data_IF_002400136252
#
_entry.id   IF_002400136252
#
_cell.length_a   1.000
_cell.length_b   1.000
_cell.length_c   1.000
_cell.angle_alpha   90.00
_cell.angle_beta   90.00
_cell.angle_gamma   90.00
#
_symmetry.space_group_name_H-M   'P 1'
#
loop_
_entity.id
_entity.type
_entity.pdbx_description
1 polymer ?
#
# COMPACT_ATOMS: atom_id res chain seq x y z
N UNK A 1 -6.35 4.42 -19.28
CA UNK A 1 -7.32 3.06 -19.19
C UNK A 1 -7.71 2.48 -20.54
N UNK A 2 -8.11 3.06 -21.41
CA UNK A 2 -7.51 2.01 -22.71
C UNK A 2 -6.87 0.62 -22.89
N UNK A 3 -5.39 1.03 -22.27
CA UNK A 3 -4.70 0.03 -22.11
C UNK A 3 -5.34 -1.19 -21.23
N UNK A 4 -5.33 -0.89 -20.44
CA UNK A 4 -6.19 -1.49 -18.82
C UNK A 4 -7.36 -2.60 -19.47
N UNK A 5 -7.98 -1.61 -19.85
CA UNK A 5 -9.29 -2.51 -20.81
C UNK A 5 -8.96 -3.56 -21.60
N UNK A 6 -7.97 -2.99 -22.28
CA UNK A 6 -7.07 -3.91 -23.53
C UNK A 6 -6.56 -5.60 -22.73
N UNK A 7 -5.70 -5.02 -21.38
CA UNK A 7 -4.85 -5.95 -20.74
C UNK A 7 -6.30 -7.10 -20.19
N UNK A 8 -7.67 -6.29 -19.77
CA UNK A 8 -8.51 -7.14 -19.36
C UNK A 8 -8.95 -8.21 -20.45
N UNK A 9 -9.10 -8.06 -21.48
CA UNK A 9 -9.65 -8.51 -22.88
C UNK A 9 -8.53 -9.47 -23.06
N UNK A 10 -7.39 -9.38 -22.87
CA UNK A 10 -6.44 -10.44 -23.28
C UNK A 10 -6.17 -11.61 -22.37
N UNK A 11 -7.20 -11.57 -21.31
CA UNK A 11 -7.58 -12.65 -19.97
C UNK A 11 -8.07 -14.22 -20.62
N UNK A 12 -7.73 -15.40 -20.42
CA UNK A 12 -8.33 -16.36 -20.52
C UNK A 12 -10.12 -16.37 -20.40
N UNK A 13 -10.95 -16.18 -21.36
CA UNK A 13 -12.57 -16.65 -21.36
C UNK A 13 -13.30 -16.49 -20.16
N UNK A 14 -12.38 -17.87 -19.36
CA UNK A 14 -13.29 -18.11 -17.81
C UNK A 14 -12.68 -17.25 -16.58
N UNK A 15 -11.70 -16.56 -17.20
CA UNK A 15 -11.25 -15.82 -15.87
C UNK A 15 -11.98 -14.11 -16.44
N UNK A 16 -11.80 -13.73 -17.36
CA UNK A 16 -12.75 -12.23 -18.00
C UNK A 16 -14.29 -12.27 -17.55
N UNK A 17 -14.95 -13.44 -17.54
CA UNK A 17 -16.29 -13.92 -16.86
C UNK A 17 -16.24 -13.88 -15.23
N UNK A 18 -15.14 -13.96 -15.08
CA UNK A 18 -15.12 -13.80 -13.51
C UNK A 18 -15.85 -12.81 -13.03
N UNK A 19 -16.79 -12.66 -11.51
CA UNK A 19 -17.77 -11.35 -11.37
C UNK A 19 -16.89 -10.06 -10.99
N UNK A 20 -15.80 -9.96 -10.28
CA UNK A 20 -14.89 -9.04 -9.85
C UNK A 20 -14.14 -8.48 -10.98
N UNK A 21 -13.23 -9.64 -12.11
CA UNK A 21 -12.77 -9.66 -13.07
C UNK A 21 -13.58 -8.55 -14.21
N UNK A 22 -15.15 -9.27 -14.51
CA UNK A 22 -15.81 -8.30 -14.91
C UNK A 22 -16.46 -6.70 -14.75
N UNK A 23 -16.67 -6.70 -13.04
CA UNK A 23 -16.75 -5.78 -13.07
C UNK A 23 -15.89 -4.35 -12.83
N UNK A 24 -14.17 -4.60 -13.15
CA UNK A 24 -13.40 -4.02 -13.59
C UNK A 24 -13.31 -3.69 -14.45
N UNK A 25 -14.03 -4.39 -15.54
CA UNK A 25 -13.68 -3.73 -17.16
C UNK A 25 -14.80 -2.90 -17.08
N UNK A 26 -16.35 -3.46 -16.55
CA UNK A 26 -17.07 -2.19 -16.52
C UNK A 26 -16.71 -0.54 -15.87
N UNK A 27 -16.42 -0.69 -14.82
CA UNK A 27 -15.49 0.47 -14.07
C UNK A 27 -14.51 1.41 -15.13
N UNK A 28 -13.81 0.36 -15.84
CA UNK A 28 -12.14 0.79 -16.30
C UNK A 28 -13.04 1.40 -18.01
N UNK A 29 -14.38 1.24 -18.37
CA UNK A 29 -15.16 1.22 -19.42
C UNK A 29 -15.87 2.42 -19.46
N UNK A 30 -16.65 2.43 -18.48
CA UNK A 30 -17.47 3.72 -17.85
C UNK A 30 -16.29 5.23 -17.73
N UNK A 31 -15.06 4.69 -16.90
CA UNK A 31 -14.08 5.86 -16.69
C UNK A 31 -13.59 6.45 -17.51
N UNK A 32 -12.95 5.30 -18.91
CA UNK A 32 -12.49 5.79 -19.98
C UNK A 32 -13.94 6.58 -21.26
N UNK A 33 -14.92 6.62 -20.96
CA UNK A 33 -16.07 6.91 -21.83
C UNK A 33 -16.02 8.34 -20.98
N UNK A 34 -16.21 8.48 -19.62
CA UNK A 34 -16.46 9.75 -18.99
C UNK A 34 -14.88 10.67 -19.48
N UNK A 35 -13.95 10.17 -19.41
CA UNK A 35 -12.31 11.30 -19.89
C UNK A 35 -12.50 11.12 -21.25
N UNK A 36 -13.53 10.62 -22.42
CA UNK A 36 -13.65 10.84 -23.50
C UNK A 36 -14.43 11.97 -23.92
N UNK A 37 -15.35 12.01 -22.98
CA UNK A 37 -16.10 13.63 -23.05
C UNK A 37 -15.80 14.09 -22.95
N UNK A 38 -14.52 14.51 -22.09
CA UNK A 38 -14.34 15.47 -21.22
C UNK A 38 -14.28 16.49 -22.42
N UNK A 39 -14.35 18.11 -22.04
CA UNK A 39 -13.74 19.18 -23.26
C UNK A 39 -12.53 19.48 -22.93
N UNK A 40 -12.34 20.04 -23.77
CA UNK A 40 -10.48 20.72 -23.77
C UNK A 40 -10.64 21.98 -22.53
N UNK A 41 -10.17 22.08 -21.82
CA UNK A 41 -9.89 22.88 -20.57
C UNK A 41 -9.19 24.06 -21.12
N UNK A 42 -9.98 25.46 -21.16
CA UNK A 42 -9.39 26.30 -21.79
C UNK A 42 -9.39 27.60 -20.63
N UNK A 43 -9.79 27.38 -19.39
CA UNK A 43 -10.16 28.15 -18.39
C UNK A 43 -9.82 27.59 -17.21
N UNK A 44 -9.66 28.56 -16.32
CA UNK A 44 -9.27 28.14 -14.49
C UNK A 44 -10.95 27.47 -13.78
N UNK A 45 -12.20 27.99 -14.47
CA UNK A 45 -13.29 27.67 -13.98
C UNK A 45 -14.10 26.28 -14.54
N UNK A 46 -13.09 25.72 -15.61
CA UNK A 46 -13.26 25.09 -16.14
C UNK A 46 -12.48 23.47 -15.46
N UNK A 47 -10.93 24.30 -15.21
CA UNK A 47 -10.31 22.94 -14.91
C UNK A 47 -10.59 22.73 -13.47
N UNK A 48 -11.69 23.58 -12.75
CA UNK A 48 -12.10 23.86 -11.18
C UNK A 48 -13.04 22.33 -11.53
N UNK A 49 -14.38 22.61 -12.82
CA UNK A 49 -14.94 21.48 -13.58
C UNK A 49 -14.17 19.89 -13.62
N UNK A 50 -13.53 19.82 -13.77
CA UNK A 50 -12.55 19.00 -14.30
C UNK A 50 -11.86 18.46 -13.41
N UNK A 51 -11.51 18.73 -12.41
CA UNK A 51 -10.76 18.51 -11.02
C UNK A 51 -11.52 17.53 -10.02
N UNK A 52 -12.69 18.39 -10.22
CA UNK A 52 -13.80 17.62 -9.23
C UNK A 52 -14.53 16.08 -9.64
N UNK A 53 -14.66 16.02 -10.94
CA UNK A 53 -14.59 15.12 -11.75
C UNK A 53 -13.27 13.98 -11.88
N UNK A 54 -12.11 14.54 -11.91
CA UNK A 54 -10.83 13.68 -12.04
C UNK A 54 -10.91 13.19 -10.57
N UNK A 55 -11.26 13.97 -9.54
CA UNK A 55 -11.21 13.32 -8.41
C UNK A 55 -12.39 12.48 -7.82
N UNK A 56 -13.36 12.51 -8.07
CA UNK A 56 -14.14 11.29 -8.45
C UNK A 56 -13.83 9.92 -8.98
N UNK A 57 -13.34 10.33 -10.17
CA UNK A 57 -12.92 9.06 -10.91
C UNK A 57 -11.68 8.53 -10.11
N UNK A 58 -10.90 9.03 -9.52
CA UNK A 58 -9.16 8.62 -8.72
C UNK A 58 -10.35 8.17 -7.87
N UNK A 59 -11.36 8.24 -7.11
CA UNK A 59 -12.00 7.84 -5.90
C UNK A 59 -12.93 6.70 -5.94
N UNK A 60 -13.50 6.17 -7.12
CA UNK A 60 -13.79 5.16 -7.61
C UNK A 60 -12.86 4.51 -7.74
N UNK A 61 -11.83 4.44 -8.38
CA UNK A 61 -10.86 3.40 -8.67
C UNK A 61 -9.77 2.72 -7.28
N UNK A 62 -10.15 3.51 -5.92
CA UNK A 62 -9.66 3.02 -4.67
C UNK A 62 -9.37 1.73 -4.56
N UNK A 63 -10.95 0.79 -4.62
CA UNK A 63 -10.90 -0.34 -4.20
C UNK A 63 -10.21 -1.19 -5.33
N UNK A 64 -9.42 -0.76 -6.97
CA UNK A 64 -9.44 -2.02 -8.03
C UNK A 64 -8.16 -3.00 -7.60
N UNK A 65 -7.36 -2.80 -6.83
CA UNK A 65 -6.28 -4.01 -6.31
C UNK A 65 -7.21 -5.01 -5.43
N UNK A 66 -8.33 -4.73 -4.47
CA UNK A 66 -8.76 -5.48 -3.65
C UNK A 66 -9.84 -6.43 -4.48
N UNK A 67 -10.31 -5.68 -5.60
CA UNK A 67 -11.40 -6.68 -6.44
C UNK A 67 -10.37 -7.13 -7.48
N UNK A 68 -9.40 -6.88 -7.87
CA UNK A 68 -8.60 -7.59 -8.93
C UNK A 68 -7.77 -9.04 -7.97
N UNK A 69 -7.21 -8.63 -7.01
CA UNK A 69 -7.09 -9.93 -5.99
C UNK A 69 -7.71 -10.84 -5.47
N UNK A 70 -9.50 -10.58 -5.05
CA UNK A 70 -10.43 -11.46 -5.12
C UNK A 70 -10.48 -11.91 -6.50
N UNK A 71 -10.66 -11.38 -7.48
CA UNK A 71 -11.33 -12.29 -8.93
C UNK A 71 -9.84 -13.06 -9.25
N UNK A 72 -8.72 -12.87 -8.76
CA UNK A 72 -7.28 -13.77 -9.57
C UNK A 72 -7.40 -14.75 -8.51
N UNK A 73 -7.65 -14.93 -6.82
CA UNK A 73 -7.65 -15.59 -6.29
C UNK A 73 -8.59 -16.90 -6.38
N UNK A 74 -9.65 -16.26 -7.17
CA UNK A 74 -11.18 -17.70 -7.63
C UNK A 74 -10.74 -18.23 -8.52
N UNK A 75 -9.77 -16.99 -9.65
CA UNK A 75 -9.58 -17.71 -10.90
C UNK A 75 -8.22 -18.64 -11.08
N UNK A 76 -7.51 -18.86 -9.67
CA UNK A 76 -6.02 -19.32 -9.60
C UNK A 76 -6.02 -20.83 -10.20
N UNK A 77 -7.22 -21.83 -10.95
CA UNK A 77 -7.16 -22.84 -11.19
C UNK A 77 -6.78 -22.84 -12.63
N UNK A 78 -7.07 -21.87 -13.21
CA UNK A 78 -7.20 -21.43 -14.61
C UNK A 78 -6.03 -20.46 -15.50
N UNK A 79 -5.13 -19.85 -14.42
CA UNK A 79 -4.22 -19.29 -14.81
C UNK A 79 -2.65 -19.88 -14.29
N UNK A 80 -1.39 -19.59 -15.00
CA UNK A 80 -0.16 -20.15 -13.74
C UNK A 80 -0.20 -19.16 -12.86
N UNK A 81 0.51 -19.60 -11.31
CA UNK A 81 1.67 -18.35 -10.97
C UNK A 81 1.99 -16.88 -11.59
N UNK A 82 2.59 -17.72 -12.56
CA UNK A 82 3.55 -16.55 -13.18
C UNK A 82 2.97 -15.76 -14.67
N UNK A 83 1.84 -16.22 -14.59
CA UNK A 83 1.13 -15.21 -15.56
C UNK A 83 0.13 -14.32 -15.09
N UNK A 84 -0.58 -14.87 -13.53
CA UNK A 84 -1.20 -14.09 -12.66
C UNK A 84 -0.22 -12.77 -12.09
N UNK A 85 0.97 -13.23 -11.40
CA UNK A 85 2.21 -12.22 -11.29
C UNK A 85 2.22 -11.07 -12.18
N UNK A 86 2.40 -11.70 -13.33
CA UNK A 86 2.60 -10.58 -14.65
C UNK A 86 2.05 -9.39 -15.13
N UNK A 87 0.52 -9.96 -14.69
CA UNK A 87 -0.80 -9.18 -15.27
C UNK A 87 -0.91 -8.47 -14.11
N UNK A 88 -0.75 -8.63 -12.64
CA UNK A 88 -0.81 -8.06 -11.31
C UNK A 88 0.08 -7.28 -11.66
N UNK A 89 1.45 -7.51 -11.81
CA UNK A 89 2.27 -6.55 -11.68
C UNK A 89 2.03 -5.22 -13.35
N UNK A 90 1.36 -5.57 -14.29
CA UNK A 90 1.64 -4.81 -14.98
C UNK A 90 0.50 -3.95 -14.71
N UNK A 91 -1.03 -4.42 -14.18
CA UNK A 91 -2.07 -3.45 -13.97
C UNK A 91 -1.69 -3.09 -12.64
N UNK A 92 -1.21 -3.35 -11.65
CA UNK A 92 -0.44 -2.37 -10.94
C UNK A 92 0.37 -1.08 -10.82
N UNK A 93 1.08 -1.69 -11.76
CA UNK A 93 2.03 -0.36 -12.14
C UNK A 93 1.35 0.88 -13.29
N UNK A 94 0.51 0.44 -13.89
CA UNK A 94 -0.62 1.60 -14.77
C UNK A 94 -1.28 2.08 -13.42
N UNK A 95 -1.69 1.13 -12.69
CA UNK A 95 -2.41 1.94 -11.67
C UNK A 95 -2.04 2.89 -11.07
N UNK A 96 -0.55 3.00 -10.59
CA UNK A 96 0.07 3.80 -9.65
C UNK A 96 0.52 4.82 -10.44
N UNK A 97 1.05 4.65 -11.67
CA UNK A 97 0.93 5.75 -12.95
C UNK A 97 -0.19 7.06 -12.91
N UNK A 98 -1.07 6.08 -13.27
CA UNK A 98 -2.47 7.06 -13.79
C UNK A 98 -2.96 7.69 -12.01
N UNK A 99 -2.98 6.97 -10.99
CA UNK A 99 -3.57 8.03 -9.84
C UNK A 99 -2.82 9.12 -9.57
N UNK A 100 -1.04 8.60 -9.43
CA UNK A 100 -0.61 9.89 -9.67
C UNK A 100 -0.28 10.61 -10.53
N UNK A 101 -0.93 10.83 -12.13
CA UNK A 101 -0.90 12.03 -12.33
C UNK A 101 -2.56 12.66 -12.01
N UNK A 102 -3.12 11.62 -11.47
CA UNK A 102 -4.88 12.51 -11.10
C UNK A 102 -4.22 13.22 -10.14
N UNK A 103 -3.98 12.82 -8.75
CA UNK A 103 -3.54 13.27 -7.78
C UNK A 103 -2.72 14.27 -7.73
N UNK A 104 -1.52 14.42 -8.73
CA UNK A 104 -0.80 15.53 -9.19
C UNK A 104 -1.36 16.84 -9.39
N UNK A 105 -2.44 16.58 -10.28
CA UNK A 105 -3.30 17.41 -10.89
C UNK A 105 -4.05 18.15 -10.09
N UNK A 106 -4.75 16.99 -9.10
CA UNK A 106 -5.59 17.86 -8.46
C UNK A 106 -5.20 18.77 -7.19
N UNK A 107 -4.18 17.97 -6.52
CA UNK A 107 -3.40 18.85 -5.44
C UNK A 107 -2.38 19.99 -6.30
N UNK A 108 -2.00 20.23 -7.31
CA UNK A 108 -1.29 21.08 -7.87
C UNK A 108 -2.89 22.45 -8.27
N UNK A 109 -3.58 21.93 -8.48
CA UNK A 109 -5.29 22.85 -8.85
C UNK A 109 -5.42 23.47 -7.47
N UNK A 110 -5.25 22.85 -6.17
CA UNK A 110 -5.87 23.09 -5.14
C UNK A 110 -5.04 24.09 -4.48
N UNK A 111 -3.45 24.30 -4.73
CA UNK A 111 -2.15 24.75 -4.43
C UNK A 111 -2.51 26.01 -5.01
N UNK A 112 -2.99 26.50 -5.98
CA UNK A 112 -3.54 28.14 -6.72
C UNK A 112 -4.34 28.48 -6.19
N UNK A 113 -5.27 27.83 -4.86
CA UNK A 113 -5.50 28.67 -4.14
C UNK A 113 -5.28 28.62 -2.27
N UNK A 114 -4.69 27.85 -2.35
CA UNK A 114 -4.28 27.27 -0.82
C UNK A 114 -3.07 26.55 -1.39
N UNK A 115 -1.19 27.33 -1.12
CA UNK A 115 -0.26 27.05 -1.48
C UNK A 115 0.55 26.27 0.14
N UNK A 116 0.47 25.40 0.47
CA UNK A 116 1.49 24.71 1.07
C UNK A 116 2.90 24.44 1.21
N UNK A 117 3.80 25.41 1.92
CA UNK A 117 4.51 25.66 1.86
C UNK A 117 6.02 23.95 1.86
N UNK A 118 6.89 23.62 1.17
CA UNK A 118 7.49 22.50 0.97
C UNK A 118 6.35 21.10 0.21
N UNK A 119 5.30 21.88 -0.68
CA UNK A 119 4.66 20.65 -1.20
C UNK A 119 4.19 21.13 -2.56
N UNK A 120 4.91 20.14 -3.33
CA UNK A 120 4.41 20.35 -5.26
C UNK A 120 3.64 19.41 -5.54
N UNK A 121 2.24 19.44 -5.11
CA UNK A 121 1.30 18.30 -5.37
C UNK A 121 1.22 17.55 -4.92
N UNK A 122 1.55 16.45 -5.27
CA UNK A 122 1.53 14.79 -4.30
C UNK A 122 3.55 14.98 -3.33
N UNK A 123 4.34 15.71 -3.76
CA UNK A 123 5.61 15.39 -3.82
C UNK A 123 5.54 16.21 -2.23
N UNK A 124 6.44 15.51 -1.34
CA UNK A 124 6.94 16.41 -0.23
C UNK A 124 8.46 16.76 -0.39
N UNK A 125 8.43 17.82 -0.49
CA UNK A 125 10.32 18.28 -0.63
C UNK A 125 11.29 18.00 0.06
N UNK A 126 10.34 18.14 1.35
CA UNK A 126 11.44 18.17 3.08
C UNK A 126 10.59 17.04 4.14
N UNK A 127 10.31 16.00 3.55
CA UNK A 127 9.61 14.82 3.73
C UNK A 127 11.01 14.29 5.54
N UNK A 128 10.31 13.89 6.66
CA UNK A 128 11.62 13.69 7.57
C UNK A 128 10.90 11.89 7.80
N UNK A 129 11.67 11.28 7.01
CA UNK A 129 11.33 9.66 7.29
C UNK A 129 11.51 9.49 8.94
N UNK A 130 12.23 9.70 9.55
CA UNK A 130 11.79 9.60 11.25
C UNK A 130 10.70 9.74 11.47
N UNK A 131 9.93 10.97 11.22
CA UNK A 131 8.47 11.07 11.47
C UNK A 131 7.28 10.40 10.92
N UNK A 132 7.47 9.47 9.64
CA UNK A 132 6.82 8.60 9.41
C UNK A 132 7.04 7.22 9.63
N UNK A 133 7.92 6.78 9.83
CA UNK A 133 8.66 5.76 10.86
C UNK A 133 7.85 5.46 11.88
N UNK A 134 8.21 6.27 12.56
CA UNK A 134 7.52 6.25 13.95
C UNK A 134 5.84 6.23 13.50
N UNK A 135 4.93 7.39 12.99
CA UNK A 135 3.85 6.60 12.98
C UNK A 135 3.59 5.53 12.36
N UNK A 136 3.90 5.04 11.05
CA UNK A 136 3.87 3.41 11.12
C UNK A 136 4.11 3.12 12.47
N UNK A 137 4.67 2.85 12.87
CA UNK A 137 5.21 1.89 13.95
C UNK A 137 4.51 1.58 15.00
N UNK A 138 4.00 2.79 15.31
CA UNK A 138 2.80 3.03 16.35
C UNK A 138 1.57 2.20 16.03
N UNK A 139 0.90 2.64 14.55
CA UNK A 139 0.04 1.86 14.35
C UNK A 139 0.30 0.25 14.21
N UNK A 140 1.02 -0.03 13.53
CA UNK A 140 1.35 -1.35 13.40
C UNK A 140 1.81 -2.29 15.00
N UNK A 141 2.10 -1.30 15.65
CA UNK A 141 2.25 -1.96 17.59
C UNK A 141 0.97 -1.95 17.99
N UNK A 142 -0.36 -1.36 17.66
CA UNK A 142 -1.60 -1.86 17.84
C UNK A 142 -2.13 -2.66 17.27
N UNK A 143 -1.99 -3.10 16.11
CA UNK A 143 -2.19 -3.93 15.67
C UNK A 143 -2.02 -5.45 16.18
N UNK A 144 -0.25 -5.06 16.45
CA UNK A 144 0.83 -6.51 16.90
C UNK A 144 -0.21 -6.51 18.58
N UNK A 145 -0.28 -5.31 19.19
CA UNK A 145 -1.02 -5.65 20.56
C UNK A 145 -2.36 -6.56 20.48
N UNK A 146 -3.10 -5.86 19.57
CA UNK A 146 -4.11 -6.53 19.82
C UNK A 146 -4.42 -7.68 18.98
N UNK A 147 -3.79 -8.40 18.35
CA UNK A 147 -3.74 -9.51 17.91
C UNK A 147 -2.74 -10.53 18.51
N UNK A 148 -1.72 -10.19 18.97
CA UNK A 148 -0.94 -11.13 19.58
C UNK A 148 -0.22 -10.74 21.03
N UNK A 149 -1.38 -9.96 21.49
CA UNK A 149 -0.85 -9.44 22.66
C UNK A 149 0.85 -9.34 23.46
N UNK A 150 1.78 -9.24 22.24
CA UNK A 150 2.89 -9.04 22.49
C UNK A 150 3.41 -8.12 21.18
N UNK A 151 4.37 -7.26 21.55
CA UNK A 151 4.93 -5.90 21.07
C UNK A 151 6.47 -5.79 20.98
N UNK A 152 7.23 -6.24 19.76
CA UNK A 152 8.63 -5.65 19.69
C UNK A 152 8.65 -4.05 19.89
N UNK A 153 10.36 -4.09 20.42
CA UNK A 153 10.26 -2.21 20.03
C UNK A 153 10.81 -2.19 19.38
N UNK A 154 10.90 -1.04 18.79
CA UNK A 154 11.69 -0.26 17.02
C UNK A 154 12.72 0.33 17.49
N UNK A 155 13.97 -0.03 17.28
CA UNK A 155 14.93 0.77 17.56
C UNK A 155 15.04 1.86 15.98
N UNK A 156 15.17 2.93 16.00
CA UNK A 156 15.37 3.75 14.68
C UNK A 156 17.05 4.50 14.83
N UNK A 157 17.69 4.00 14.08
CA UNK A 157 19.54 4.36 13.40
C UNK A 157 19.69 5.05 12.59
N UNK A 158 21.14 5.20 12.24
CA UNK A 158 21.43 5.83 11.25
C UNK A 158 21.25 7.03 10.82
N UNK A 159 21.44 8.17 9.88
CA UNK A 159 21.04 9.24 9.55
C UNK A 159 19.30 9.54 10.03
N UNK A 160 18.63 9.65 10.95
CA UNK A 160 17.77 9.61 11.73
C UNK A 160 17.02 11.13 11.24
N UNK A 161 17.73 12.30 10.79
CA UNK A 161 17.56 13.92 11.05
C UNK A 161 17.64 13.83 9.48
N UNK A 162 17.42 12.95 8.61
CA UNK A 162 17.60 12.94 7.18
C UNK A 162 15.91 13.93 6.62
N UNK A 163 16.19 14.42 5.55
CA UNK A 163 15.37 14.97 4.50
C UNK A 163 15.18 14.37 3.18
N UNK A 164 14.18 14.27 2.71
CA UNK A 164 13.90 13.21 1.65
C UNK A 164 12.88 14.12 0.66
N UNK A 165 13.03 14.31 -0.97
CA UNK A 165 11.68 14.99 -1.64
C UNK A 165 11.47 13.56 -1.94
N UNK A 166 9.98 13.31 -1.61
CA UNK A 166 9.46 12.17 -2.29
C UNK A 166 7.80 12.19 -2.05
N UNK A 167 6.96 11.06 -2.68
CA UNK A 167 5.69 11.00 -2.13
C UNK A 167 5.30 10.35 -1.04
N UNK A 168 5.13 10.80 -0.19
CA UNK A 168 4.71 10.62 1.43
C UNK A 168 3.86 9.11 1.47
N UNK A 169 3.47 9.20 0.95
CA UNK A 169 1.83 7.72 0.49
C UNK A 169 2.90 6.78 0.31
N UNK A 170 3.32 6.96 -0.82
CA UNK A 170 4.01 5.41 -1.33
C UNK A 170 5.01 5.52 -0.30
N UNK A 171 5.91 6.15 0.97
CA UNK A 171 7.14 5.77 1.83
C UNK A 171 5.87 4.98 2.92
N UNK A 172 4.69 5.92 3.69
CA UNK A 172 3.91 5.09 3.96
C UNK A 172 3.78 3.33 4.42
N UNK A 173 3.09 3.17 2.71
CA UNK A 173 2.68 2.35 2.43
C UNK A 173 3.72 0.95 2.46
N UNK A 174 4.97 1.53 1.87
CA UNK A 174 6.40 0.42 1.92
C UNK A 174 6.36 0.10 3.50
N UNK A 175 6.78 1.48 4.34
CA UNK A 175 6.97 1.10 5.87
C UNK A 175 6.05 0.30 6.34
N UNK A 176 4.28 0.71 6.48
CA UNK A 176 3.46 -0.53 7.00
C UNK A 176 3.40 -1.77 6.60
N UNK A 177 3.36 -1.75 5.65
CA UNK A 177 3.54 -3.10 4.93
C UNK A 177 4.68 -4.39 5.43
N UNK A 178 5.88 -3.44 5.36
CA UNK A 178 7.42 -4.45 5.76
C UNK A 178 7.37 -3.81 7.63
N UNK A 179 7.14 -3.11 8.21
CA UNK A 179 6.98 -3.40 9.69
C UNK A 179 5.73 -4.47 9.96
N UNK A 180 4.36 -4.07 9.46
CA UNK A 180 3.67 -5.41 9.98
C UNK A 180 4.42 -6.96 9.78
N UNK A 181 5.37 -7.24 8.66
CA UNK A 181 6.24 -8.69 8.79
C UNK A 181 7.03 -8.43 9.83
N UNK A 182 7.36 -7.70 9.77
CA UNK A 182 8.76 -7.37 10.87
C UNK A 182 8.42 -7.60 12.21
N UNK A 183 6.95 -7.10 12.72
CA UNK A 183 6.64 -7.35 14.41
C UNK A 183 5.83 -8.79 13.96
N UNK A 184 4.93 -8.99 12.94
CA UNK A 184 4.31 -10.39 12.91
C UNK A 184 5.39 -11.47 13.45
N UNK A 185 6.44 -11.20 12.77
CA UNK A 185 7.14 -12.37 12.63
C UNK A 185 8.31 -12.16 13.91
N UNK A 186 8.33 -11.43 14.19
CA UNK A 186 9.37 -11.33 15.69
C UNK A 186 7.88 -11.66 16.30
N UNK A 187 7.40 -11.51 17.20
CA UNK A 187 6.04 -11.85 18.10
C UNK A 187 5.70 -13.03 18.22
N UNK A 188 5.30 -13.66 16.69
CA UNK A 188 5.28 -15.23 16.30
C UNK A 188 5.98 -16.08 16.82
N UNK A 189 7.32 -16.12 16.39
CA UNK A 189 7.96 -16.40 16.60
C UNK A 189 8.61 -16.89 18.29
N UNK A 190 8.63 -15.37 19.17
CA UNK A 190 8.88 -15.72 19.98
C UNK A 190 7.81 -16.35 21.32
N UNK A 191 6.40 -15.85 20.37
CA UNK A 191 5.18 -16.35 21.46
C UNK A 191 5.80 -17.95 21.48
N UNK A 192 6.39 -18.73 20.77
CA UNK A 192 6.51 -20.36 20.69
C UNK A 192 7.68 -20.67 21.65
N UNK A 193 8.81 -19.96 22.16
CA UNK A 193 9.99 -19.84 23.06
C UNK A 193 9.27 -20.00 24.88
N UNK A 194 9.90 -20.71 25.48
CA UNK A 194 9.77 -20.61 27.20
C UNK A 194 9.70 -18.87 27.44
N UNK A 195 10.33 -18.23 26.87
CA UNK A 195 10.28 -17.37 27.56
C UNK A 195 10.01 -15.98 25.84
N UNK A 196 8.57 -15.62 26.19
CA UNK A 196 8.13 -14.51 25.47
C UNK A 196 8.87 -13.05 25.69
N UNK A 197 9.78 -12.82 25.37
CA UNK A 197 10.28 -11.62 25.02
C UNK A 197 11.15 -11.01 24.00
N UNK A 198 10.08 -10.80 22.95
CA UNK A 198 10.63 -10.52 21.64
C UNK A 198 11.64 -9.29 21.84
N UNK A 199 12.86 -9.98 21.07
CA UNK A 199 14.23 -8.88 20.83
C UNK A 199 13.34 -7.36 19.63
N UNK A 200 14.27 -6.38 20.30
CA UNK A 200 14.07 -5.30 19.24
C UNK A 200 13.66 -5.29 17.86
N UNK A 201 13.31 -4.83 16.91
CA UNK A 201 13.05 -4.81 15.69
C UNK A 201 13.78 -3.51 15.16
N UNK A 202 15.29 -3.33 14.59
CA UNK A 202 16.36 -2.36 13.82
C UNK A 202 16.05 -1.62 12.61
N UNK A 203 15.44 -0.47 12.33
CA UNK A 203 15.55 0.19 11.49
C UNK A 203 16.33 1.30 11.32
N UNK A 204 17.46 0.80 10.13
CA UNK A 204 18.51 1.89 9.92
C UNK A 204 18.05 2.72 9.02
N UNK A 205 18.39 4.40 9.08
CA UNK A 205 18.14 5.34 7.57
C UNK A 205 19.73 5.30 7.27
N UNK A 206 19.74 5.85 6.29
CA UNK A 206 20.88 5.98 5.05
C UNK A 206 20.37 7.14 3.87
N UNK A 207 21.15 8.25 3.76
CA UNK A 207 20.75 8.65 2.75
C UNK A 207 21.82 9.21 1.83
N UNK A 208 21.66 9.26 0.64
CA UNK A 208 22.76 10.35 -0.29
C UNK A 208 22.38 11.20 -1.36
N UNK A 209 22.63 12.07 -2.25
CA UNK A 209 21.87 12.97 -2.62
C UNK A 209 20.61 12.21 -3.59
N UNK A 210 20.90 11.24 -3.77
CA UNK A 210 20.01 10.39 -5.10
C UNK A 210 19.45 9.81 -4.40
N UNK A 211 19.41 8.87 -3.24
CA UNK A 211 18.70 8.01 -3.02
C UNK A 211 18.28 7.81 -1.37
N UNK A 212 17.33 7.57 -0.62
CA UNK A 212 17.20 7.39 0.06
C UNK A 212 17.13 6.09 0.64
N UNK A 213 18.10 5.45 1.41
CA UNK A 213 17.89 3.51 1.66
C UNK A 213 17.75 3.43 3.29
N UNK A 214 16.70 2.29 3.49
CA UNK A 214 16.45 1.86 5.01
C UNK A 214 16.42 0.15 5.09
N UNK A 215 17.24 -0.23 6.08
CA UNK A 215 17.22 -1.41 6.12
C UNK A 215 16.31 -2.06 7.58
N UNK A 216 15.45 -2.63 7.37
CA UNK A 216 14.56 -3.26 8.88
C UNK A 216 14.86 -4.72 9.44
N UNK A 217 15.70 -4.57 10.11
CA UNK A 217 16.33 -5.78 11.08
C UNK A 217 15.48 -6.53 11.94
N UNK A 218 14.97 -7.84 11.43
CA UNK A 218 14.15 -8.50 12.58
C UNK A 218 14.54 -9.61 13.29
N UNK A 219 14.12 -10.12 14.40
CA UNK A 219 14.53 -10.99 15.12
C UNK A 219 13.57 -12.72 14.84
N UNK A 220 12.62 -12.39 13.96
CA UNK A 220 11.42 -13.13 13.93
C UNK A 220 11.97 -14.55 13.19
N UNK A 221 12.92 -15.20 13.28
CA UNK A 221 13.16 -16.70 12.99
C UNK A 221 13.50 -16.88 11.89
N UNK A 222 13.55 -15.54 10.87
CA UNK A 222 13.71 -15.68 9.04
C UNK A 222 12.90 -16.71 8.36
N UNK A 223 12.51 -16.75 7.26
CA UNK A 223 12.24 -17.16 6.58
C UNK A 223 12.61 -18.62 5.84
N UNK A 224 11.96 -19.71 5.95
CA UNK A 224 12.17 -20.91 5.35
C UNK A 224 12.67 -21.34 4.12
N UNK A 225 13.50 -21.91 3.75
CA UNK A 225 14.45 -21.84 2.27
C UNK A 225 13.39 -22.23 1.54
N UNK A 226 12.19 -23.46 1.57
CA UNK A 226 11.23 -23.68 0.68
C UNK A 226 10.03 -22.61 0.35
N UNK A 227 10.28 -21.67 1.17
CA UNK A 227 8.87 -20.49 0.95
C UNK A 227 10.04 -19.29 0.32
N UNK A 228 11.41 -19.03 0.48
CA UNK A 228 12.08 -18.10 -0.23
C UNK A 228 12.17 -17.09 -1.84
N UNK A 229 11.51 -18.56 -2.15
CA UNK A 229 11.36 -18.36 -3.58
C UNK A 229 9.91 -17.79 -3.84
N UNK A 230 9.43 -17.65 -2.79
CA UNK A 230 7.44 -17.28 -3.02
C UNK A 230 7.25 -16.07 -2.21
N UNK A 231 8.05 -15.49 -1.62
CA UNK A 231 7.65 -14.59 -1.01
C UNK A 231 7.15 -13.12 -1.50
N UNK A 232 7.43 -12.77 -2.79
CA UNK A 232 7.04 -12.06 -3.75
C UNK A 232 6.07 -12.49 -4.94
N UNK A 233 5.81 -13.72 -4.55
CA UNK A 233 4.40 -13.75 -5.28
C UNK A 233 3.09 -13.70 -4.48
N UNK A 234 2.17 -13.22 -5.58
CA UNK A 234 1.27 -12.60 -5.05
C UNK A 234 0.05 -13.97 -4.23
N UNK A 235 -0.54 -13.25 -3.24
CA UNK A 235 -1.40 -14.52 -2.71
C UNK A 235 -1.08 -15.50 -1.83
N UNK A 236 0.42 -15.21 -1.62
CA UNK A 236 1.00 -16.29 -0.80
C UNK A 236 1.31 -15.45 0.40
N UNK A 237 1.00 -16.66 1.62
CA UNK A 237 0.69 -15.63 2.57
C UNK A 237 1.36 -17.15 4.15
N UNK A 238 2.27 -17.02 4.76
CA UNK A 238 2.24 -18.06 5.59
C UNK A 238 1.17 -17.92 7.08
N UNK A 239 0.51 -16.93 6.44
CA UNK A 239 -0.62 -16.17 8.09
C UNK A 239 -1.77 -17.57 7.61
N UNK A 240 -2.68 -18.14 8.83
CA UNK A 240 -3.59 -19.16 8.42
C UNK A 240 -2.85 -20.70 8.11
N UNK A 241 -2.40 -20.90 7.73
CA UNK A 241 -1.51 -22.29 7.18
C UNK A 241 -1.33 -23.33 8.42
N UNK A 242 -1.35 -22.71 9.89
CA UNK A 242 -1.15 -23.56 11.09
C UNK A 242 -2.68 -23.92 11.33
N UNK A 243 -3.64 -24.84 11.58
CA UNK A 243 -4.81 -25.14 11.55
C UNK A 243 -5.34 -24.65 12.93
N UNK A 244 -6.08 -23.46 13.40
CA UNK A 244 -6.37 -22.74 14.64
C UNK A 244 -5.11 -21.69 15.20
N UNK A 245 -4.62 -21.33 14.46
CA UNK A 245 -3.85 -19.76 14.52
C UNK A 245 -4.73 -18.91 14.99
N UNK A 246 -4.24 -17.52 15.89
CA UNK A 246 -5.12 -16.16 16.10
C UNK A 246 -5.81 -15.74 14.39
N UNK A 247 -5.51 -16.06 13.22
CA UNK A 247 -6.09 -15.93 12.58
C UNK A 247 -7.05 -16.51 11.60
N UNK A 248 -7.41 -17.65 12.19
CA UNK A 248 -8.26 -18.67 11.32
C UNK A 248 -9.57 -18.00 10.92
N UNK A 249 -9.90 -17.40 11.86
CA UNK A 249 -11.38 -16.02 12.12
C UNK A 249 -11.50 -15.11 11.24
N UNK A 250 -9.91 -14.36 10.86
CA UNK A 250 -9.71 -13.20 9.62
C UNK A 250 -10.02 -13.49 8.75
N UNK A 251 -9.61 -14.68 8.23
CA UNK A 251 -9.83 -15.63 6.74
C UNK A 251 -11.26 -15.04 6.15
N UNK A 252 -12.01 -15.69 7.45
CA UNK A 252 -14.07 -15.21 6.92
C UNK A 252 -14.23 -13.84 6.87
N UNK A 253 -13.80 -12.82 8.23
CA UNK A 253 -14.20 -11.99 8.14
C UNK A 253 -14.33 -11.07 7.29
N UNK A 254 -12.95 -10.99 7.03
CA UNK A 254 -12.44 -10.10 5.70
C UNK A 254 -13.33 -10.03 4.06
N UNK A 255 -13.69 -11.64 4.20
CA UNK A 255 -14.73 -11.92 3.24
C UNK A 255 -16.02 -11.48 3.33
N UNK A 256 -16.66 -11.48 4.60
CA UNK A 256 -17.73 -10.81 5.02
C UNK A 256 -18.19 -9.33 4.46
N UNK A 257 -16.97 -8.71 4.84
CA UNK A 257 -17.16 -6.92 4.96
C UNK A 257 -17.37 -6.76 3.49
N UNK A 258 -16.25 -7.33 2.32
CA UNK A 258 -16.32 -7.40 1.13
C UNK A 258 -17.00 -7.48 -0.03
N UNK A 259 -18.22 -8.75 0.71
CA UNK A 259 -19.44 -9.06 0.02
C UNK A 259 -20.52 -8.03 0.13
N UNK A 260 -20.59 -7.39 1.41
CA UNK A 260 -21.22 -6.11 2.02
C UNK A 260 -21.26 -4.82 1.56
N UNK A 261 -21.54 -4.54 0.18
CA UNK A 261 -21.37 -3.56 -1.04
C UNK A 261 -22.66 -2.28 -0.55
N UNK A 262 -22.98 -2.10 0.95
CA UNK A 262 -23.79 -1.38 1.84
C UNK A 262 -23.33 -0.52 2.36
N UNK A 263 -23.35 0.72 2.44
CA UNK A 263 -22.97 2.05 3.58
C UNK A 263 -23.84 1.81 4.50
N UNK A 264 -22.67 2.09 5.84
CA UNK A 264 -23.14 1.97 6.57
C UNK A 264 -24.67 2.81 6.93
N UNK A 265 -24.89 2.33 8.28
CA UNK A 265 -25.89 3.16 8.96
C UNK A 265 -25.50 4.33 9.41
N UNK A 266 -26.20 5.75 9.74
CA UNK A 266 -25.15 6.83 10.65
C UNK A 266 -25.33 6.61 12.02
N UNK A 267 -24.36 6.29 12.87
CA UNK A 267 -24.88 6.42 14.08
C UNK A 267 -24.91 7.73 15.26
N UNK A 268 -25.72 8.06 16.08
CA UNK A 268 -26.04 9.11 16.51
C UNK A 268 -24.69 10.23 17.51
N UNK A 269 -24.67 10.81 17.21
CA UNK A 269 -24.03 12.40 18.19
C UNK A 269 -23.95 12.28 19.61
N UNK A 270 -22.40 12.46 19.60
CA UNK A 270 -22.01 13.19 21.28
C UNK A 270 -21.49 14.07 20.83
N UNK A 271 -20.60 14.63 21.14
CA UNK A 271 -21.18 16.67 20.95
C UNK A 271 -19.60 16.69 22.16
N UNK A 272 -18.61 18.21 21.80
CA UNK A 272 -17.79 18.39 21.46
C UNK A 272 -16.56 18.56 23.28
N UNK A 273 -15.46 18.60 23.01
CA UNK A 273 -14.24 19.57 23.65
C UNK A 273 -12.48 19.03 23.18
N UNK A 274 -11.94 19.73 22.96
CA UNK A 274 -11.02 20.89 23.05
C UNK A 274 -10.01 20.90 22.02
N UNK A 275 -9.84 22.21 21.38
CA UNK A 275 -8.86 22.74 20.50
C UNK A 275 -8.33 22.34 19.25
N UNK A 276 -7.67 23.56 18.26
CA UNK A 276 -7.75 23.05 16.83
C UNK A 276 -6.11 23.00 16.79
N UNK A 277 -5.71 22.21 16.58
CA UNK A 277 -4.52 21.84 15.77
C UNK A 277 -4.80 22.48 13.94
N UNK A 278 -3.72 23.30 13.78
CA UNK A 278 -4.00 23.21 12.16
C UNK A 278 -4.20 21.61 11.51
N UNK A 279 -5.34 21.62 10.66
CA UNK A 279 -5.81 20.73 10.04
C UNK A 279 -5.23 21.15 8.69
N UNK A 280 -4.04 19.99 8.88
CA UNK A 280 -3.02 19.33 7.50
C UNK A 280 -4.26 19.10 6.36
N UNK A 281 -4.73 19.42 5.52
CA UNK A 281 -5.30 19.36 4.41
C UNK A 281 -5.18 17.68 3.91
N UNK A 282 -6.12 16.68 4.59
CA UNK A 282 -6.16 15.08 4.43
C UNK A 282 -6.03 14.85 3.06
N UNK A 283 -5.30 14.90 2.71
CA UNK A 283 -4.89 13.73 1.48
C UNK A 283 -5.90 12.66 1.21
N UNK A 284 -6.69 12.79 0.10
CA UNK A 284 -7.24 11.93 -0.51
C UNK A 284 -6.84 10.29 -0.32
N UNK A 285 -4.87 10.60 -1.03
CA UNK A 285 -4.12 9.63 -0.63
C UNK A 285 -4.45 8.97 0.75
N UNK A 286 -4.15 9.70 1.92
CA UNK A 286 -4.85 9.21 2.96
C UNK A 286 -5.78 8.31 3.41
N UNK A 287 -6.52 8.97 2.91
CA UNK A 287 -8.44 8.24 2.67
C UNK A 287 -8.41 7.23 1.83
N UNK A 288 -7.95 6.58 0.78
CA UNK A 288 -8.10 5.53 0.15
C UNK A 288 -6.66 4.57 0.29
N UNK A 289 -5.59 5.02 0.56
CA UNK A 289 -4.70 4.33 1.16
C UNK A 289 -5.53 3.53 2.24
N UNK A 290 -6.08 4.50 3.01
CA UNK A 290 -6.99 3.85 4.24
C UNK A 290 -7.65 3.02 3.97
N UNK A 291 -8.94 2.93 2.58
CA UNK A 291 -9.67 2.06 2.13
C UNK A 291 -9.03 1.04 1.38
N UNK A 292 -7.87 1.10 0.31
CA UNK A 292 -7.37 -0.50 0.40
C UNK A 292 -6.78 -1.51 1.93
N UNK A 293 -6.33 -0.27 2.73
CA UNK A 293 -5.68 -0.65 3.89
C UNK A 293 -6.46 -0.93 4.89
N UNK A 294 -8.39 -0.24 5.12
CA UNK A 294 -9.64 -0.81 5.52
C UNK A 294 -9.35 -2.49 5.03
N UNK A 295 -9.50 -2.78 4.12
CA UNK A 295 -10.06 -4.50 3.64
C UNK A 295 -8.65 -5.10 4.60
N UNK A 296 -7.53 -4.77 4.74
CA UNK A 296 -6.59 -5.22 5.32
C UNK A 296 -6.41 -4.73 7.26
N UNK A 297 -7.08 -3.66 7.13
CA UNK A 297 -6.74 -3.10 8.86
C UNK A 297 -7.26 -3.34 10.02
N UNK A 298 -7.61 -4.42 10.01
CA UNK A 298 -8.49 -5.47 10.91
C UNK A 298 -7.83 -6.20 11.73
N UNK A 299 -6.18 -6.38 11.08
CA UNK A 299 -5.56 -7.75 11.03
C UNK A 299 -4.14 -7.20 10.57
N UNK A 300 -3.05 -7.48 11.60
CA UNK A 300 -1.61 -7.93 11.08
C UNK A 300 -1.49 -8.72 10.14
N UNK A 301 -2.14 -9.43 10.02
CA UNK A 301 -1.64 -10.28 8.67
C UNK A 301 -2.88 -10.32 7.46
N UNK A 302 -1.93 -9.93 6.70
CA UNK A 302 -3.19 -9.75 5.09
C UNK A 302 -3.20 -10.93 4.11
N UNK A 303 -3.54 -10.51 2.87
CA UNK A 303 -3.98 -11.75 1.57
C UNK A 303 -2.85 -12.03 0.97
N UNK A 304 -1.27 -11.65 1.29
CA UNK A 304 -0.49 -11.76 0.86
C UNK A 304 -0.13 -10.97 -0.24
N UNK A 305 -0.49 -9.51 -0.19
CA UNK A 305 -0.49 -8.70 -1.13
C UNK A 305 0.96 -8.51 -1.09
N UNK A 306 1.67 -7.79 0.69
CA UNK A 306 1.98 -6.71 0.91
C UNK A 306 3.28 -6.38 0.02
N UNK A 307 4.12 -7.53 0.44
CA UNK A 307 5.48 -7.94 -0.01
C UNK A 307 5.73 -7.14 -1.59
N UNK A 308 4.86 -8.17 -2.13
CA UNK A 308 4.70 -7.40 -4.08
C UNK A 308 4.52 -6.43 -4.30
N UNK A 309 3.76 -5.61 -3.61
CA UNK A 309 3.29 -4.68 -3.66
C UNK A 309 4.06 -3.69 -3.14
N UNK A 310 4.62 -3.33 -1.92
CA UNK A 310 6.41 -2.69 -1.79
C UNK A 310 7.38 -2.32 -2.66
N UNK A 311 7.24 -3.70 -2.99
CA UNK A 311 8.39 -3.97 -3.91
C UNK A 311 8.28 -2.94 -5.30
N UNK A 312 7.16 -3.10 -5.92
CA UNK A 312 6.72 -1.92 -7.01
C UNK A 312 6.68 -0.78 -6.83
N UNK A 313 5.99 -0.55 -5.36
CA UNK A 313 5.89 1.04 -5.27
C UNK A 313 7.27 1.78 -5.07
N UNK A 314 8.12 0.51 -3.91
CA UNK A 314 10.14 0.85 -4.11
C UNK A 314 10.31 1.04 -5.52
N UNK A 315 10.16 0.20 -6.50
CA UNK A 315 10.62 0.44 -7.78
C UNK A 315 10.27 1.30 -9.12
N UNK A 316 8.98 1.90 -8.51
CA UNK A 316 8.22 2.46 -9.78
C UNK A 316 9.68 3.45 -10.41
N UNK A 317 9.74 4.41 -9.31
CA UNK A 317 10.87 5.45 -9.33
C UNK A 317 12.45 5.35 -9.82
N UNK A 318 12.82 3.89 -10.20
CA UNK A 318 13.98 3.60 -10.01
C UNK A 318 15.01 3.34 -8.68
N UNK A 319 14.15 2.66 -7.29
CA UNK A 319 14.39 2.61 -6.53
C UNK A 319 14.77 1.01 -6.89
N UNK A 320 14.63 0.09 -5.43
CA UNK A 320 14.43 -1.08 -4.92
C UNK A 320 13.95 -1.81 -3.63
N UNK A 321 13.60 -2.98 -3.47
CA UNK A 321 13.95 -3.57 -2.40
C UNK A 321 14.15 -5.13 -2.49
N UNK A 322 14.99 -5.36 -1.68
CA UNK A 322 15.24 -6.78 -1.50
C UNK A 322 15.37 -7.35 -0.04
N UNK A 323 15.34 -8.89 0.00
CA UNK A 323 15.46 -9.22 1.48
C UNK A 323 16.45 -10.29 1.41
N UNK A 324 16.97 -9.98 2.75
CA UNK A 324 17.68 -11.46 2.65
C UNK A 324 17.37 -11.83 4.63
N UNK A 325 17.04 -13.41 3.85
CA UNK A 325 16.88 -14.15 4.99
C UNK A 325 17.58 -15.19 5.65
N UNK A 326 17.69 -15.20 7.38
CA UNK A 326 18.93 -15.91 7.87
C UNK A 326 18.12 -17.36 8.90
N UNK A 327 17.63 -17.75 8.40
CA UNK A 327 16.31 -19.05 8.77
C UNK A 327 17.69 -19.44 10.29
N UNK A 328 16.09 -19.82 11.12
CA UNK A 328 16.66 -19.58 12.35
C UNK A 328 16.81 -18.68 13.12
N UNK A 329 16.93 -17.68 12.53
CA UNK A 329 17.63 -16.16 12.94
C UNK A 329 16.38 -14.84 12.77
N UNK A 330 16.26 -14.44 11.79
CA UNK A 330 15.55 -13.40 11.75
C UNK A 330 15.43 -12.67 10.02
N UNK A 331 15.33 -11.55 9.63
CA UNK A 331 15.28 -11.45 8.32
C UNK A 331 15.69 -9.77 8.21
N UNK A 332 16.25 -9.11 7.12
CA UNK A 332 16.97 -8.20 6.74
C UNK A 332 16.45 -7.82 5.12
N UNK A 333 15.87 -6.56 5.30
CA UNK A 333 14.32 -6.34 4.32
C UNK A 333 15.60 -4.61 3.88
N UNK A 334 15.81 -4.49 2.96
CA UNK A 334 16.66 -3.28 2.41
C UNK A 334 15.74 -3.13 1.38
N UNK A 335 15.34 -1.33 1.39
CA UNK A 335 14.80 -0.61 0.74
C UNK A 335 15.76 0.52 -0.09
N UNK A 336 15.47 1.11 -1.42
CA UNK A 336 16.21 1.70 -1.76
C UNK A 336 14.97 2.87 -2.67
N UNK A 337 15.16 3.61 -2.64
CA UNK A 337 14.08 5.24 -3.37
C UNK A 337 14.62 6.19 -3.55
N UNK A 338 14.95 6.45 -5.02
CA UNK A 338 15.40 7.45 -5.47
C UNK A 338 14.39 9.06 -5.31
N UNK A 339 15.30 10.02 -4.97
CA UNK A 339 14.70 11.02 -4.57
C UNK A 339 14.04 11.62 -5.96
N UNK A 340 13.37 12.16 -5.58
CA UNK A 340 12.25 13.20 -6.71
C UNK A 340 12.60 14.50 -7.09
N UNK A 341 13.73 15.10 -6.08
CA UNK A 341 15.01 16.52 -6.51
C UNK A 341 15.17 16.17 -7.90
N UNK A 342 15.19 17.02 -8.60
CA UNK A 342 16.07 16.98 -10.10
C UNK A 342 15.47 16.18 -10.96
N UNK A 343 14.21 15.68 -10.87
CA UNK A 343 13.43 14.66 -11.78
C UNK A 343 14.08 13.54 -11.67
N UNK A 344 13.12 12.41 -11.41
CA UNK A 344 13.03 10.91 -11.57
C UNK A 344 13.16 10.36 -13.20
N UNK A 345 13.39 9.78 -13.98
CA UNK A 345 13.52 8.33 -14.64
C UNK A 345 12.57 7.43 -14.44
N UNK A 346 11.41 7.56 -14.61
CA UNK A 346 10.96 6.49 -14.49
C UNK A 346 10.61 5.90 -15.59
N UNK A 347 10.89 4.19 -15.29
CA UNK A 347 11.31 2.76 -15.75
C UNK A 347 9.74 2.56 -16.18
N UNK A 348 9.29 3.42 -17.26
CA UNK A 348 8.01 2.86 -18.14
C UNK A 348 8.18 1.34 -18.70
#
# INVERSE_FOLDING_TARGET
MAARIRALESLPYIVGVNPFISRLYTIYRESLDALLREKEVTTLEENDEFVRRLQGLVESHANDIPIMAKGFQECKRYMTPSAVSAFLDGAIRSRIGTRLIGEQHVAISRSLSHPTPGQVGVVQTDLKPREMIQHCAAFVAELCESTLGVVPQLVVDGMVDATFSYIPVHLEYILTELLKNAYRATAEHHLRLPTPTPPSITLTLSRTPSFLSFRIRDGGGGIAPAHLAHVFSYAFTTAGVEDGGPYAMQHVGGQAALDAGAPPPPSPSTSPSLSPAPALAESVFTEISATSLRSSMGTIAGLGYGLPLARLYASYFGGGLELVSLYGHGTDVFVKLRSLEGGADVLL
#
